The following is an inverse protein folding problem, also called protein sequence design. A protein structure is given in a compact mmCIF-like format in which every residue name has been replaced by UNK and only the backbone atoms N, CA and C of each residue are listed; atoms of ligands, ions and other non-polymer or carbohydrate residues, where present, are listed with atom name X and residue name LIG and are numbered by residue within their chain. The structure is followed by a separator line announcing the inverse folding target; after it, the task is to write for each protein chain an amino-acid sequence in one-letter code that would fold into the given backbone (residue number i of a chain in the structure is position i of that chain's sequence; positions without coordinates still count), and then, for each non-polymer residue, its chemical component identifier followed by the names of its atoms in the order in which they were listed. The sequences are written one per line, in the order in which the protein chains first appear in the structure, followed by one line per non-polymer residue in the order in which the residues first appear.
data_IF_707853653853
#
_entry.id   IF_707853653853
#
_cell.length_a   1.000
_cell.length_b   1.000
_cell.length_c   1.000
_cell.angle_alpha   90.00
_cell.angle_beta   90.00
_cell.angle_gamma   90.00
#
_symmetry.space_group_name_H-M   'P 1'
#
loop_
_entity.id
_entity.type
_entity.pdbx_description
1 polymer ?
2 non-polymer ?
#
# COMPACT_ATOMS: atom_id res chain seq x y z
N UNK A 1 -5.24 -10.58 -10.28
CA UNK A 1 -5.02 -9.46 -11.22
C UNK A 1 -4.17 -8.38 -10.55
N UNK A 2 -2.92 -8.30 -10.96
CA UNK A 2 -2.00 -7.31 -10.39
C UNK A 2 -2.13 -5.99 -11.13
N UNK A 3 -2.36 -4.92 -10.39
CA UNK A 3 -2.52 -3.60 -10.97
C UNK A 3 -1.61 -2.59 -10.28
N UNK A 4 -0.91 -1.78 -11.07
CA UNK A 4 -0.02 -0.77 -10.52
C UNK A 4 -0.64 0.62 -10.68
N UNK A 5 -0.83 1.31 -9.57
CA UNK A 5 -1.41 2.64 -9.60
C UNK A 5 -0.41 3.70 -9.17
N UNK A 6 -0.40 4.83 -9.84
CA UNK A 6 0.50 5.91 -9.50
C UNK A 6 -0.27 7.04 -8.83
N UNK A 7 -0.07 7.18 -7.53
CA UNK A 7 -0.77 8.19 -6.76
C UNK A 7 -0.05 9.53 -6.80
N UNK A 8 -0.81 10.59 -6.97
CA UNK A 8 -0.26 11.95 -7.01
C UNK A 8 -0.14 12.50 -5.59
N UNK A 9 1.09 12.73 -5.16
CA UNK A 9 1.34 13.24 -3.81
C UNK A 9 1.54 14.74 -3.82
N UNK A 10 1.20 15.38 -4.93
CA UNK A 10 1.32 16.83 -5.04
C UNK A 10 0.08 17.50 -4.48
N UNK A 11 -1.07 17.01 -4.90
CA UNK A 11 -2.35 17.53 -4.43
C UNK A 11 -2.84 16.75 -3.21
N UNK A 12 -2.38 15.51 -3.08
CA UNK A 12 -2.77 14.67 -1.96
C UNK A 12 -1.68 14.64 -0.91
N UNK A 13 -2.08 14.65 0.35
CA UNK A 13 -1.13 14.63 1.45
C UNK A 13 -1.07 13.24 2.08
N UNK A 14 -2.17 12.50 2.00
CA UNK A 14 -2.24 11.16 2.55
C UNK A 14 -2.86 10.21 1.53
N UNK A 15 -2.54 8.93 1.67
CA UNK A 15 -3.06 7.92 0.74
C UNK A 15 -4.48 7.53 1.11
N UNK A 16 -4.74 7.46 2.42
CA UNK A 16 -6.06 7.07 2.89
C UNK A 16 -6.31 5.58 2.77
N UNK A 17 -5.37 4.77 3.25
CA UNK A 17 -5.50 3.31 3.18
C UNK A 17 -4.81 2.65 4.36
N UNK A 18 -5.59 2.19 5.33
CA UNK A 18 -5.00 1.57 6.51
C UNK A 18 -4.47 0.18 6.17
N UNK A 19 -3.17 0.00 6.34
CA UNK A 19 -2.51 -1.27 6.04
C UNK A 19 -2.77 -2.29 7.15
N UNK A 20 -3.22 -3.48 6.76
CA UNK A 20 -3.50 -4.54 7.71
C UNK A 20 -2.60 -5.74 7.43
N UNK A 21 -1.75 -6.08 8.39
CA UNK A 21 -0.86 -7.21 8.21
C UNK A 21 -1.51 -8.51 8.63
N UNK A 22 -1.46 -9.52 7.77
CA UNK A 22 -2.05 -10.81 8.06
C UNK A 22 -1.07 -11.71 8.79
N UNK A 23 -1.40 -12.05 10.03
CA UNK A 23 -0.55 -12.89 10.85
C UNK A 23 -1.11 -14.31 10.96
N UNK A 24 -0.23 -15.30 10.92
CA UNK A 24 -0.62 -16.70 11.02
C UNK A 24 0.50 -17.50 11.67
N UNK A 25 0.42 -18.83 11.58
CA UNK A 25 1.44 -19.69 12.16
C UNK A 25 2.80 -19.43 11.54
N UNK A 26 2.84 -19.30 10.22
CA UNK A 26 4.09 -19.05 9.51
C UNK A 26 4.50 -17.58 9.69
N UNK A 27 3.73 -16.67 9.11
CA UNK A 27 4.05 -15.25 9.26
C UNK A 27 4.00 -14.50 7.93
N UNK A 28 4.16 -15.21 6.83
CA UNK A 28 4.13 -14.59 5.51
C UNK A 28 2.70 -14.40 5.02
N UNK A 29 1.91 -13.70 5.83
CA UNK A 29 0.52 -13.46 5.47
C UNK A 29 0.38 -12.29 4.52
N UNK A 30 1.35 -11.39 4.55
CA UNK A 30 1.32 -10.23 3.67
C UNK A 30 0.48 -9.09 4.22
N UNK A 31 0.63 -7.92 3.63
CA UNK A 31 -0.12 -6.74 4.04
C UNK A 31 -1.25 -6.45 3.06
N UNK A 32 -2.44 -6.21 3.59
CA UNK A 32 -3.60 -5.94 2.77
C UNK A 32 -4.21 -4.57 3.11
N UNK A 33 -5.01 -4.06 2.19
CA UNK A 33 -5.68 -2.77 2.37
C UNK A 33 -6.93 -2.95 3.23
N UNK A 34 -6.94 -2.30 4.38
CA UNK A 34 -8.08 -2.40 5.27
C UNK A 34 -9.24 -1.53 4.84
N UNK A 35 -9.13 -0.24 5.04
CA UNK A 35 -10.18 0.68 4.66
C UNK A 35 -9.60 1.92 3.96
N UNK A 36 -10.38 2.50 3.06
CA UNK A 36 -9.96 3.68 2.33
C UNK A 36 -10.59 4.92 2.95
N UNK A 37 -9.76 5.91 3.25
CA UNK A 37 -10.22 7.15 3.84
C UNK A 37 -10.48 8.19 2.76
N UNK A 38 -11.71 8.70 2.73
CA UNK A 38 -12.10 9.70 1.74
C UNK A 38 -11.24 10.96 1.87
N UNK A 39 -10.62 11.35 0.77
CA UNK A 39 -9.75 12.51 0.77
C UNK A 39 -8.31 12.13 0.51
N UNK A 40 -8.06 10.83 0.47
CA UNK A 40 -6.72 10.33 0.23
C UNK A 40 -6.43 10.13 -1.25
N UNK A 41 -5.17 9.89 -1.58
CA UNK A 41 -4.75 9.68 -2.96
C UNK A 41 -5.39 8.43 -3.56
N UNK A 42 -5.59 7.41 -2.74
CA UNK A 42 -6.19 6.16 -3.21
C UNK A 42 -7.66 6.37 -3.55
N UNK A 43 -8.34 7.18 -2.75
CA UNK A 43 -9.75 7.44 -2.97
C UNK A 43 -9.96 8.24 -4.26
N UNK A 44 -8.88 8.82 -4.76
CA UNK A 44 -8.92 9.60 -5.99
C UNK A 44 -8.71 8.70 -7.20
N UNK A 45 -8.27 7.48 -6.96
CA UNK A 45 -8.04 6.53 -8.03
C UNK A 45 -9.27 5.64 -8.22
N UNK A 46 -9.47 4.70 -7.30
CA UNK A 46 -10.63 3.84 -7.38
C UNK A 46 -10.29 2.38 -7.67
N UNK A 47 -9.13 2.14 -8.29
CA UNK A 47 -8.74 0.77 -8.64
C UNK A 47 -8.45 -0.05 -7.39
N UNK A 48 -7.92 0.61 -6.35
CA UNK A 48 -7.63 -0.08 -5.11
C UNK A 48 -8.87 -0.11 -4.23
N UNK A 49 -9.15 -1.26 -3.64
CA UNK A 49 -10.31 -1.43 -2.77
C UNK A 49 -9.95 -2.29 -1.57
N UNK A 50 -10.76 -2.24 -0.50
CA UNK A 50 -10.53 -3.03 0.71
C UNK A 50 -10.34 -4.52 0.39
N UNK A 51 -9.19 -5.05 0.75
CA UNK A 51 -8.90 -6.44 0.49
C UNK A 51 -7.77 -6.62 -0.49
N UNK A 52 -7.31 -5.53 -1.09
CA UNK A 52 -6.21 -5.59 -2.04
C UNK A 52 -4.90 -5.85 -1.32
N UNK A 53 -4.04 -6.66 -1.91
CA UNK A 53 -2.75 -6.99 -1.31
C UNK A 53 -1.63 -6.12 -1.90
N UNK A 54 -0.77 -5.59 -1.05
CA UNK A 54 0.33 -4.76 -1.51
C UNK A 54 1.55 -5.62 -1.79
N UNK A 55 2.02 -5.58 -3.03
CA UNK A 55 3.18 -6.38 -3.43
C UNK A 55 4.42 -5.50 -3.56
N UNK A 56 4.39 -4.58 -4.51
CA UNK A 56 5.51 -3.69 -4.75
C UNK A 56 5.09 -2.24 -4.57
N UNK A 57 5.92 -1.46 -3.87
CA UNK A 57 5.63 -0.05 -3.64
C UNK A 57 6.84 0.79 -4.04
N UNK A 58 6.78 1.38 -5.22
CA UNK A 58 7.88 2.21 -5.72
C UNK A 58 9.16 1.40 -5.81
N UNK A 59 9.11 0.33 -6.61
CA UNK A 59 10.25 -0.57 -6.86
C UNK A 59 10.49 -1.55 -5.71
N UNK A 60 10.33 -1.11 -4.47
CA UNK A 60 10.56 -1.99 -3.32
C UNK A 60 9.51 -3.12 -3.29
N UNK A 61 9.95 -4.30 -2.91
CA UNK A 61 9.07 -5.47 -2.85
C UNK A 61 8.80 -5.88 -1.42
N UNK A 62 7.53 -6.10 -1.09
CA UNK A 62 7.15 -6.51 0.26
C UNK A 62 6.66 -7.95 0.28
N UNK A 63 6.65 -8.60 -0.87
CA UNK A 63 6.19 -9.97 -0.98
C UNK A 63 7.02 -10.93 -0.14
N UNK A 64 8.30 -10.65 0.01
CA UNK A 64 9.18 -11.51 0.79
C UNK A 64 9.74 -10.75 1.99
N UNK A 65 8.93 -9.85 2.52
CA UNK A 65 9.33 -9.08 3.69
C UNK A 65 8.32 -9.31 4.82
N UNK A 66 8.72 -9.01 6.05
CA UNK A 66 7.84 -9.18 7.18
C UNK A 66 6.73 -8.15 7.14
N UNK A 67 5.56 -8.50 7.68
CA UNK A 67 4.40 -7.59 7.68
C UNK A 67 4.78 -6.24 8.29
N UNK A 68 5.38 -6.29 9.46
CA UNK A 68 5.81 -5.09 10.17
C UNK A 68 6.87 -4.36 9.38
N UNK A 69 7.82 -5.11 8.83
CA UNK A 69 8.92 -4.55 8.06
C UNK A 69 8.40 -3.86 6.80
N UNK A 70 7.36 -4.42 6.21
CA UNK A 70 6.76 -3.85 5.02
C UNK A 70 6.23 -2.46 5.32
N UNK A 71 5.56 -2.33 6.46
CA UNK A 71 5.01 -1.06 6.90
C UNK A 71 6.13 -0.09 7.24
N UNK A 72 7.23 -0.63 7.79
CA UNK A 72 8.38 0.18 8.15
C UNK A 72 8.93 0.89 6.93
N UNK A 73 9.23 0.12 5.88
CA UNK A 73 9.75 0.67 4.64
C UNK A 73 8.69 1.54 3.96
N UNK A 74 7.44 1.11 4.02
CA UNK A 74 6.34 1.85 3.43
C UNK A 74 6.25 3.25 4.03
N UNK A 75 6.40 3.33 5.34
CA UNK A 75 6.32 4.61 6.04
C UNK A 75 7.41 5.56 5.54
N UNK A 76 8.57 5.03 5.21
CA UNK A 76 9.67 5.85 4.71
C UNK A 76 9.30 6.47 3.36
N UNK A 77 8.54 5.74 2.56
CA UNK A 77 8.12 6.22 1.26
C UNK A 77 6.93 7.17 1.41
N UNK A 78 6.00 6.80 2.26
CA UNK A 78 4.80 7.59 2.53
C UNK A 78 5.14 8.93 3.18
N UNK A 79 6.24 8.96 3.91
CA UNK A 79 6.68 10.19 4.57
C UNK A 79 7.77 10.88 3.75
N UNK A 80 7.75 10.66 2.44
CA UNK A 80 8.74 11.24 1.55
C UNK A 80 8.05 12.06 0.45
N UNK A 81 8.84 12.62 -0.45
CA UNK A 81 8.31 13.42 -1.54
C UNK A 81 8.41 12.67 -2.86
N UNK A 82 7.40 12.77 -3.71
CA UNK A 82 7.43 12.10 -4.99
C UNK A 82 6.20 11.26 -5.24
N UNK A 83 6.02 10.78 -6.49
CA UNK A 83 4.88 9.94 -6.85
C UNK A 83 4.96 8.55 -6.24
N UNK A 84 3.88 8.12 -5.62
CA UNK A 84 3.83 6.82 -4.99
C UNK A 84 3.09 5.82 -5.86
N UNK A 85 3.80 4.80 -6.30
CA UNK A 85 3.24 3.76 -7.15
C UNK A 85 2.98 2.50 -6.35
N UNK A 86 1.71 2.13 -6.23
CA UNK A 86 1.32 0.95 -5.48
C UNK A 86 0.93 -0.19 -6.41
N UNK A 87 1.59 -1.32 -6.24
CA UNK A 87 1.30 -2.50 -7.03
C UNK A 87 0.45 -3.45 -6.19
N UNK A 88 -0.83 -3.51 -6.48
CA UNK A 88 -1.74 -4.33 -5.71
C UNK A 88 -2.11 -5.63 -6.42
N UNK A 89 -2.40 -6.64 -5.61
CA UNK A 89 -2.81 -7.94 -6.10
C UNK A 89 -4.28 -8.15 -5.83
N UNK A 90 -5.08 -8.09 -6.88
CA UNK A 90 -6.52 -8.27 -6.74
C UNK A 90 -6.93 -9.64 -7.24
X LIG B 1 -0.64 0.21 10.01
X LIG B 1 -1.61 0.87 9.28
X LIG B 1 -2.18 2.09 9.76
X LIG B 1 -2.84 3.03 8.77
X LIG B 1 -2.11 3.71 7.69
X LIG B 1 -0.59 3.56 7.44
X LIG B 1 0.48 2.91 8.09
X LIG B 1 1.71 2.98 7.55
X LIG B 1 1.95 3.69 6.36
X LIG B 1 3.19 3.75 5.86
X LIG B 1 0.90 4.34 5.71
X LIG B 1 -0.35 4.25 6.25
X LIG B 1 -1.68 4.84 5.77
X LIG B 1 -1.73 5.58 4.41
X LIG B 1 -2.28 7.00 4.52
X LIG B 1 -3.52 7.17 4.96
X LIG B 1 -1.61 8.00 4.18
X LIG B 1 -2.71 4.54 6.60
X LIG B 1 -4.12 4.96 6.44
X LIG B 1 -1.74 2.61 10.97
X LIG B 1 -0.75 1.93 11.73
X LIG B 1 -0.21 0.74 11.27
X LIG B 1 1.01 -0.12 12.17
X LIG B 1 2.24 0.61 12.27
X LIG B 1 1.27 -1.56 11.17
X LIG B 1 -0.22 -0.72 9.64
X LIG B 1 -1.93 0.46 8.33
X LIG B 1 -3.90 3.20 8.90
X LIG B 1 0.34 2.36 9.01
X LIG B 1 2.55 2.49 8.04
X LIG B 1 1.09 4.88 4.79
X LIG B 1 -2.34 5.01 3.68
X LIG B 1 -0.70 5.62 4.00
X LIG B 1 -4.19 6.05 6.43
X LIG B 1 -4.50 4.58 5.49
X LIG B 1 -4.75 4.59 7.25
X LIG B 1 -2.18 3.53 11.34
X LIG B 1 -0.42 2.33 12.68
X LIG B 1 0.34 -2.13 11.08
X LIG B 1 1.66 -1.27 10.19
X LIG B 1 2.03 -2.18 11.66
#
# INVERSE_FOLDING_TARGET
NIITVTLNMERHHFLGISIVGQSNDRGDGGIYIGSIMKGGAVAADGRIEPGDMLLQVNDVNFENMSNDDAVRVLREIVSQTGPISLTVAK
SUZ C20 C19 C5 C6 C7 C18 C17 C16 C15 F C14 C13 C10 C11 C12 O3 O2 C8 C9 C4 C3 C2 S O1 C1 H20 H19 H6 H17 H16 H14 H11 H11A H9 H9A H9B H4 H3 H1 H1A H1B
#
